data_IF_037047989196
#
_entry.id   IF_037047989196
#
_cell.length_a   1.000
_cell.length_b   1.000
_cell.length_c   1.000
_cell.angle_alpha   90.00
_cell.angle_beta   90.00
_cell.angle_gamma   90.00
#
_symmetry.space_group_name_H-M   'P 1'
#
loop_
_entity.id
_entity.type
_entity.pdbx_description
1 polymer ?
#
# COMPACT_ATOMS: atom_id res chain seq x y z
N UNK A 1 25.31 -18.40 14.25
CA UNK A 1 25.96 -18.88 15.24
C UNK A 1 25.67 -17.56 16.15
N UNK A 2 26.31 -16.92 16.37
CA UNK A 2 26.25 -15.28 16.95
C UNK A 2 25.02 -14.58 16.81
N UNK A 3 24.77 -14.52 15.70
CA UNK A 3 23.43 -13.73 14.22
C UNK A 3 22.46 -14.69 15.14
N UNK A 4 22.55 -16.24 15.11
CA UNK A 4 21.33 -16.76 15.27
C UNK A 4 20.84 -16.79 17.01
N UNK A 5 22.00 -17.21 17.62
CA UNK A 5 21.64 -17.32 19.31
C UNK A 5 20.85 -15.29 19.56
N UNK A 6 21.42 -14.67 18.77
CA UNK A 6 20.68 -12.97 18.98
C UNK A 6 19.47 -13.12 18.48
N UNK A 7 18.96 -13.55 16.80
CA UNK A 7 17.63 -13.29 16.82
C UNK A 7 16.98 -14.75 17.59
N UNK A 8 17.29 -15.35 17.91
CA UNK A 8 16.31 -16.48 19.06
C UNK A 8 16.14 -15.83 20.35
N UNK A 9 16.98 -15.17 20.71
CA UNK A 9 17.08 -14.25 22.09
C UNK A 9 15.51 -13.06 21.78
N UNK A 10 15.64 -12.68 20.44
CA UNK A 10 14.77 -11.40 20.34
C UNK A 10 13.34 -12.48 19.98
N UNK A 11 13.22 -13.27 18.97
CA UNK A 11 11.90 -13.90 19.06
C UNK A 11 11.49 -14.18 20.05
N UNK A 12 12.00 -15.01 20.92
CA UNK A 12 11.66 -15.09 22.55
C UNK A 12 11.30 -14.12 23.16
N UNK A 13 11.69 -12.86 23.46
CA UNK A 13 11.68 -11.82 24.29
C UNK A 13 10.78 -11.27 23.31
N UNK A 14 10.42 -10.84 21.96
CA UNK A 14 9.45 -9.85 21.73
C UNK A 14 8.76 -10.39 20.49
N UNK A 15 8.62 -11.35 20.06
CA UNK A 15 7.88 -12.18 19.25
C UNK A 15 8.80 -12.20 17.99
N UNK A 16 7.71 -13.82 17.22
CA UNK A 16 8.71 -14.15 15.58
C UNK A 16 9.11 -12.70 14.68
N UNK A 17 8.23 -11.53 14.56
CA UNK A 17 8.27 -10.32 13.87
C UNK A 17 9.23 -9.93 13.83
N UNK A 18 10.15 -10.11 15.40
CA UNK A 18 11.45 -9.55 14.91
C UNK A 18 12.59 -10.26 14.97
N UNK A 19 12.48 -11.25 14.08
CA UNK A 19 13.14 -11.90 12.75
C UNK A 19 12.96 -11.51 11.54
N UNK A 20 11.61 -10.99 11.23
CA UNK A 20 11.42 -9.88 9.62
C UNK A 20 12.56 -9.35 9.19
N UNK A 21 12.81 -9.60 7.76
CA UNK A 21 13.77 -8.89 7.46
C UNK A 21 12.44 -7.57 6.85
N UNK A 22 13.52 -6.37 7.01
CA UNK A 22 12.63 -5.00 6.75
C UNK A 22 12.58 -4.57 5.51
N UNK A 23 11.55 -4.06 4.90
CA UNK A 23 11.97 -3.19 3.96
C UNK A 23 11.26 -1.94 3.69
N UNK A 24 11.58 -1.01 3.15
CA UNK A 24 11.29 0.39 3.20
C UNK A 24 11.05 0.78 2.47
N UNK A 25 9.32 1.24 2.10
CA UNK A 25 9.20 2.19 0.73
C UNK A 25 8.89 3.19 1.21
N UNK A 26 10.05 4.27 0.73
CA UNK A 26 9.69 5.74 0.65
C UNK A 26 8.93 6.40 -0.21
N UNK A 27 8.32 7.91 0.53
CA UNK A 27 7.72 8.33 -0.68
C UNK A 27 8.65 9.25 -1.95
N UNK A 28 7.91 9.90 -3.03
CA UNK A 28 9.35 10.02 -4.14
C UNK A 28 9.62 8.79 -4.96
N UNK A 29 8.88 7.76 -5.34
CA UNK A 29 8.97 6.58 -5.57
C UNK A 29 9.26 6.85 -7.40
N UNK A 30 8.34 8.63 -7.84
CA UNK A 30 8.71 8.68 -9.18
C UNK A 30 9.78 8.89 -9.73
N UNK A 31 10.80 9.34 -9.01
CA UNK A 31 12.29 9.42 -9.34
C UNK A 31 12.50 7.71 -10.26
N UNK A 32 11.89 7.38 -9.47
CA UNK A 32 12.67 5.71 -10.06
C UNK A 32 12.15 5.55 -12.12
N UNK A 33 10.74 5.98 -11.86
CA UNK A 33 10.51 6.51 -13.19
C UNK A 33 11.38 7.33 -14.36
N UNK A 34 12.23 7.91 -13.75
CA UNK A 34 12.07 9.23 -14.38
C UNK A 34 14.24 8.61 -14.33
N UNK A 35 14.62 7.72 -13.59
CA UNK A 35 16.03 7.65 -13.61
C UNK A 35 16.86 6.34 -14.65
N UNK A 36 15.64 5.96 -15.56
CA UNK A 36 16.01 5.24 -16.86
C UNK A 36 16.28 5.54 -17.90
N UNK A 37 16.29 7.33 -17.78
CA UNK A 37 16.63 7.89 -18.95
C UNK A 37 17.67 9.47 -18.67
N UNK A 38 18.19 9.17 -17.46
CA UNK A 38 19.07 10.16 -16.92
C UNK A 38 20.20 9.56 -15.77
N UNK A 39 20.14 8.37 -15.60
CA UNK A 39 20.98 7.50 -14.98
C UNK A 39 22.59 7.95 -14.77
N UNK A 40 23.20 8.78 -16.26
CA UNK A 40 24.28 9.21 -16.26
C UNK A 40 24.59 10.44 -16.27
N UNK A 41 23.68 11.76 -15.68
CA UNK A 41 23.78 12.57 -15.20
C UNK A 41 23.42 12.73 -13.64
N UNK A 42 22.76 11.97 -13.37
CA UNK A 42 22.43 11.54 -11.29
C UNK A 42 24.12 11.07 -11.41
N UNK A 43 24.51 10.15 -11.39
CA UNK A 43 26.05 9.82 -11.51
C UNK A 43 26.80 10.58 -11.37
N UNK A 44 26.74 11.57 -12.10
CA UNK A 44 27.81 12.97 -12.43
C UNK A 44 27.58 14.04 -11.39
N UNK A 45 26.22 13.83 -10.88
CA UNK A 45 26.36 14.98 -9.36
C UNK A 45 26.31 14.23 -8.29
N UNK A 46 27.31 14.83 -7.63
CA UNK A 46 27.71 14.81 -5.90
C UNK A 46 26.85 14.40 -4.99
N UNK A 47 25.49 14.47 -5.54
CA UNK A 47 24.52 14.38 -4.53
C UNK A 47 24.26 13.48 -4.32
N UNK A 48 24.40 12.77 -2.90
CA UNK A 48 23.98 11.78 -2.35
C UNK A 48 22.77 11.41 -2.15
N UNK A 49 22.34 10.11 -2.90
CA UNK A 49 21.13 9.72 -3.01
C UNK A 49 20.35 9.16 -1.11
N UNK A 50 19.34 9.60 -1.22
CA UNK A 50 19.10 9.59 0.52
C UNK A 50 19.35 7.86 0.72
N UNK A 51 19.85 7.26 1.75
CA UNK A 51 20.24 5.93 1.60
C UNK A 51 19.09 4.77 1.86
N UNK A 52 17.36 5.48 2.15
CA UNK A 52 16.81 4.66 1.60
C UNK A 52 15.81 4.03 0.60
N UNK A 53 15.88 5.38 -0.17
CA UNK A 53 15.66 5.43 -1.62
C UNK A 53 16.88 4.79 -2.57
N UNK A 54 17.84 4.83 -2.33
CA UNK A 54 19.14 3.79 -2.92
C UNK A 54 18.62 2.54 -2.66
N UNK A 55 18.37 2.34 -1.81
CA UNK A 55 18.38 0.78 -0.88
C UNK A 55 17.12 0.26 -2.02
N UNK A 56 15.95 0.90 -1.23
CA UNK A 56 14.71 0.38 -2.36
C UNK A 56 15.01 0.80 -3.68
N UNK A 57 15.28 1.65 -4.77
CA UNK A 57 15.91 1.39 -5.96
C UNK A 57 16.59 -0.17 -6.29
N UNK A 58 17.41 -0.39 -5.27
CA UNK A 58 18.39 -1.78 -5.86
C UNK A 58 17.61 -3.04 -5.81
N UNK A 59 16.87 -3.04 -4.78
CA UNK A 59 15.54 -4.22 -4.76
C UNK A 59 14.42 -4.14 -5.80
N UNK A 60 14.14 -3.18 -5.94
CA UNK A 60 13.08 -2.60 -6.84
C UNK A 60 13.59 -2.88 -8.14
N UNK A 61 14.72 -2.29 -8.90
CA UNK A 61 15.79 -3.03 -9.72
C UNK A 61 15.96 -4.59 -10.17
N UNK A 62 16.23 -5.10 -9.10
CA UNK A 62 16.37 -6.92 -9.33
C UNK A 62 14.95 -7.60 -9.39
N UNK A 63 13.63 -7.01 -8.75
CA UNK A 63 12.38 -7.32 -8.86
C UNK A 63 11.97 -7.35 -10.26
N UNK A 64 11.74 -5.82 -10.56
CA UNK A 64 11.55 -5.50 -12.28
C UNK A 64 11.66 -6.22 -13.11
N UNK A 65 12.92 -7.02 -13.38
CA UNK A 65 13.12 -7.68 -15.01
C UNK A 65 12.14 -9.46 -14.75
N UNK A 66 11.87 -9.50 -13.46
CA UNK A 66 11.28 -10.67 -13.11
C UNK A 66 10.01 -10.56 -12.91
N UNK A 67 9.10 -9.44 -13.19
CA UNK A 67 7.55 -8.84 -13.65
C UNK A 67 6.87 -9.35 -12.72
N UNK A 68 5.86 -9.05 -12.99
CA UNK A 68 4.25 -9.77 -12.55
C UNK A 68 4.14 -11.12 -12.86
N UNK A 69 4.73 -11.51 -14.01
CA UNK A 69 4.80 -12.41 -14.85
C UNK A 69 5.22 -14.31 -14.20
N UNK A 70 6.67 -13.68 -13.23
CA UNK A 70 7.17 -15.01 -13.03
C UNK A 70 6.38 -15.99 -11.79
N UNK A 71 6.30 -15.16 -10.49
CA UNK A 71 5.59 -15.80 -9.08
C UNK A 71 4.47 -15.46 -9.50
N UNK A 72 3.83 -16.61 -10.07
CA UNK A 72 2.14 -16.29 -9.82
C UNK A 72 1.70 -17.12 -9.05
N UNK A 73 0.82 -16.91 -7.31
CA UNK A 73 0.16 -17.63 -6.42
C UNK A 73 -0.76 -18.52 -7.37
N UNK A 74 -0.47 -19.83 -6.54
CA UNK A 74 -1.56 -21.01 -6.40
C UNK A 74 -2.81 -20.70 -6.97
N UNK A 75 -3.45 -20.03 -6.12
CA UNK A 75 -4.83 -19.51 -6.04
C UNK A 75 -4.70 -18.78 -7.42
N UNK A 76 -5.61 -18.92 -8.04
CA UNK A 76 -5.78 -17.85 -9.46
C UNK A 76 -6.80 -17.00 -8.97
N UNK A 77 -7.81 -16.85 -8.50
CA UNK A 77 -8.56 -15.96 -7.93
C UNK A 77 -7.94 -14.80 -7.06
N UNK A 78 -7.33 -14.57 -6.02
CA UNK A 78 -6.44 -14.26 -5.86
C UNK A 78 -5.55 -13.54 -6.51
N UNK A 79 -4.86 -13.98 -7.51
CA UNK A 79 -3.76 -13.60 -8.46
C UNK A 79 -4.73 -12.39 -9.11
N UNK A 80 -5.78 -13.10 -9.79
CA UNK A 80 -7.17 -12.14 -11.05
C UNK A 80 -7.20 -10.93 -9.77
N UNK A 81 -7.52 -10.83 -8.69
CA UNK A 81 -7.64 -9.94 -7.55
C UNK A 81 -6.37 -8.93 -7.56
N UNK A 82 -5.11 -9.61 -7.42
CA UNK A 82 -3.55 -8.92 -7.75
C UNK A 82 -4.23 -7.69 -8.38
N UNK A 83 -3.61 -8.52 -10.04
CA UNK A 83 -3.66 -8.30 -11.04
C UNK A 83 -4.69 -7.14 -11.42
N UNK A 84 -5.75 -6.94 -10.94
CA UNK A 84 -7.19 -5.73 -11.90
C UNK A 84 -7.05 -5.15 -10.44
N UNK A 85 -6.52 -4.84 -9.01
CA UNK A 85 -6.09 -4.10 -8.60
C UNK A 85 -5.02 -3.11 -8.48
N UNK A 86 -4.20 -3.40 -9.20
CA UNK A 86 -2.64 -2.98 -10.14
C UNK A 86 -3.25 -2.53 -10.89
N UNK A 87 -4.12 -3.26 -11.84
CA UNK A 87 -4.24 -2.37 -13.01
C UNK A 87 -5.33 -0.73 -12.79
N UNK A 88 -6.35 -1.23 -11.82
CA UNK A 88 -7.00 -0.15 -11.50
C UNK A 88 -6.48 1.02 -10.90
N UNK A 89 -5.05 0.81 -9.88
CA UNK A 89 -4.18 1.64 -9.40
C UNK A 89 -3.45 2.54 -10.37
N UNK A 90 -2.99 2.16 -11.48
CA UNK A 90 -2.27 2.48 -12.64
C UNK A 90 -3.43 3.25 -13.35
N UNK A 91 -4.79 2.76 -13.50
CA UNK A 91 -5.28 2.87 -14.62
C UNK A 91 -5.12 2.99 -16.05
N UNK A 92 -4.34 1.38 -16.03
CA UNK A 92 -3.80 0.49 -17.02
C UNK A 92 -2.91 -0.38 -17.04
N UNK A 93 -2.61 -1.41 -17.57
CA UNK A 93 -2.01 -2.59 -17.81
C UNK A 93 -0.64 -2.44 -17.93
N UNK A 94 0.57 -2.59 -16.61
CA UNK A 94 1.56 -2.35 -16.34
C UNK A 94 2.35 -3.38 -18.26
N UNK A 95 3.03 -3.20 -18.32
CA UNK A 95 4.16 -4.24 -19.68
C UNK A 95 5.60 -3.49 -19.54
N UNK A 96 6.25 -4.76 -19.39
CA UNK A 96 7.60 -4.42 -19.36
C UNK A 96 8.23 -4.94 -20.67
N UNK A 97 8.98 -4.60 -21.94
CA UNK A 97 9.50 -4.95 -22.81
C UNK A 97 10.87 -3.72 -23.24
N UNK A 98 12.00 -4.75 -23.27
CA UNK A 98 13.21 -4.41 -23.75
C UNK A 98 13.37 -3.35 -22.68
N UNK A 99 13.67 -3.59 -21.31
CA UNK A 99 14.11 -2.82 -20.68
C UNK A 99 13.69 -1.35 -20.19
N UNK A 100 12.18 -1.46 -20.91
CA UNK A 100 11.23 -0.20 -20.44
C UNK A 100 9.89 -0.79 -20.07
N UNK A 101 9.34 -0.02 -19.23
CA UNK A 101 8.39 0.15 -18.76
C UNK A 101 7.13 0.97 -19.25
N UNK A 102 5.86 0.49 -19.53
CA UNK A 102 4.98 1.10 -20.54
C UNK A 102 3.45 0.81 -19.38
N UNK A 103 2.66 1.96 -19.84
CA UNK A 103 1.15 1.32 -19.17
C UNK A 103 0.37 1.33 -20.78
N UNK A 104 -0.05 0.40 -20.71
CA UNK A 104 -1.80 -0.31 -21.92
C UNK A 104 -2.78 0.55 -21.39
N UNK A 105 -3.36 1.24 -21.94
CA UNK A 105 -4.87 2.03 -21.32
C UNK A 105 -5.68 0.96 -22.28
N UNK A 106 -7.04 1.33 -21.47
CA UNK A 106 -8.02 0.63 -22.25
C UNK A 106 -8.42 0.77 -23.99
N UNK A 107 -8.10 1.94 -24.94
CA UNK A 107 -8.24 2.61 -25.53
C UNK A 107 -6.80 1.91 -26.84
N UNK A 108 -5.93 0.93 -26.34
CA UNK A 108 -5.10 0.42 -26.54
C UNK A 108 -3.76 0.84 -26.93
N UNK A 109 -3.60 2.74 -26.38
CA UNK A 109 -2.63 3.36 -26.54
C UNK A 109 -1.59 2.98 -25.41
N UNK A 110 -0.29 2.83 -26.00
CA UNK A 110 1.03 2.74 -24.57
C UNK A 110 1.50 4.30 -24.30
N UNK A 111 1.90 4.40 -22.99
CA UNK A 111 2.35 5.52 -22.80
C UNK A 111 3.56 4.85 -21.59
N UNK A 112 4.83 5.17 -22.04
CA UNK A 112 5.88 5.10 -21.18
C UNK A 112 5.81 5.62 -20.21
N UNK A 113 6.09 4.95 -18.85
CA UNK A 113 6.28 5.04 -17.21
C UNK A 113 6.64 6.53 -17.28
N UNK A 114 7.82 6.93 -18.11
CA UNK A 114 8.62 8.27 -17.55
C UNK A 114 7.65 9.24 -18.50
N UNK A 115 7.02 9.36 -19.10
CA UNK A 115 5.72 10.12 -19.20
C UNK A 115 4.58 10.18 -18.86
N UNK A 116 4.32 8.93 -18.48
CA UNK A 116 2.76 9.35 -17.82
C UNK A 116 2.71 10.44 -16.41
N UNK A 117 1.63 9.87 -15.55
CA UNK A 117 1.30 11.34 -14.30
C UNK A 117 2.58 10.46 -12.93
N UNK A 118 2.60 11.73 -12.56
CA UNK A 118 3.84 11.43 -11.18
C UNK A 118 2.61 10.45 -10.35
N UNK A 119 1.15 10.35 -10.51
CA UNK A 119 0.92 9.24 -9.08
C UNK A 119 1.06 7.60 -10.17
N UNK A 120 1.07 7.69 -10.81
CA UNK A 120 1.41 6.32 -12.13
C UNK A 120 2.69 5.80 -11.72
N UNK A 121 3.34 6.96 -12.00
CA UNK A 121 5.44 6.83 -11.44
C UNK A 121 5.17 6.18 -10.17
N UNK A 122 4.91 6.70 -9.41
CA UNK A 122 5.02 6.43 -7.64
C UNK A 122 4.12 5.35 -7.77
N UNK A 123 3.25 4.65 -8.08
CA UNK A 123 1.95 3.76 -7.88
C UNK A 123 3.14 2.31 -8.67
N UNK A 124 3.69 2.56 -9.82
CA UNK A 124 3.93 1.49 -10.46
C UNK A 124 5.20 0.60 -9.35
N UNK A 125 6.27 1.53 -8.56
CA UNK A 125 7.49 0.81 -7.65
C UNK A 125 6.36 0.37 -6.64
N UNK A 126 5.54 0.86 -6.20
CA UNK A 126 4.62 0.11 -5.00
C UNK A 126 3.85 -0.99 -5.45
N UNK A 127 3.01 -0.95 -6.74
CA UNK A 127 2.47 -2.18 -7.17
C UNK A 127 2.98 -3.17 -7.72
N UNK A 128 4.33 -2.80 -7.97
CA UNK A 128 5.17 -4.26 -8.12
C UNK A 128 5.90 -4.94 -6.72
N UNK A 129 6.27 -4.00 -5.70
CA UNK A 129 6.71 -4.69 -4.61
C UNK A 129 5.77 -5.58 -3.95
N UNK A 130 4.57 -4.97 -3.94
CA UNK A 130 3.51 -5.41 -3.26
C UNK A 130 3.26 -7.06 -4.17
N UNK A 131 2.72 -6.95 -5.40
CA UNK A 131 2.82 -7.91 -5.70
C UNK A 131 4.09 -9.29 -5.95
N UNK A 132 5.29 -8.51 -5.61
CA UNK A 132 6.54 -9.68 -5.57
C UNK A 132 6.47 -10.56 -4.03
N UNK A 133 5.93 -9.21 -2.80
CA UNK A 133 5.55 -9.69 -2.14
C UNK A 133 4.77 -10.72 -1.30
N UNK A 134 3.73 -11.22 -2.36
CA UNK A 134 2.48 -11.53 -2.21
C UNK A 134 3.09 -13.41 -2.45
N UNK A 135 4.19 -13.37 -3.42
CA UNK A 135 4.67 -14.77 -4.12
C UNK A 135 5.86 -14.86 -3.41
N UNK A 136 6.48 -14.38 -2.39
CA UNK A 136 7.82 -14.54 -2.20
C UNK A 136 7.43 -15.37 -0.17
N UNK A 137 8.77 -16.38 -0.15
CA UNK A 137 8.35 -17.26 1.07
C UNK A 137 8.89 -16.45 1.93
N UNK A 138 9.84 -15.60 2.29
CA UNK A 138 10.77 -14.62 3.23
C UNK A 138 9.21 -13.82 3.95
N UNK A 139 9.66 -13.67 5.25
CA UNK A 139 9.16 -12.57 6.38
C UNK A 139 9.97 -11.79 6.03
N UNK A 140 8.49 -10.49 6.19
CA UNK A 140 9.07 -8.69 6.00
C UNK A 140 8.36 -8.43 6.90
N UNK A 141 9.14 -7.09 7.79
CA UNK A 141 7.90 -5.96 8.57
C UNK A 141 8.09 -5.15 6.88
N UNK A 142 7.31 -4.40 6.67
CA UNK A 142 7.09 -3.54 5.31
C UNK A 142 7.04 -2.47 6.07
N UNK A 143 7.72 -1.32 5.73
CA UNK A 143 7.28 0.06 6.23
C UNK A 143 6.97 1.05 4.28
N UNK A 144 6.00 1.26 4.58
CA UNK A 144 5.08 2.14 3.76
C UNK A 144 4.92 3.41 3.76
N UNK A 145 5.68 4.59 3.05
CA UNK A 145 5.24 6.05 3.29
C UNK A 145 4.53 6.34 2.38
N UNK A 146 3.28 7.53 2.60
CA UNK A 146 2.54 7.50 1.78
C UNK A 146 2.34 6.92 0.52
N UNK A 147 1.40 6.10 0.65
CA UNK A 147 0.71 5.10 -0.13
C UNK A 147 0.20 5.84 -1.33
N UNK A 148 -0.51 7.12 -0.54
CA UNK A 148 -1.37 7.70 -1.36
C UNK A 148 -0.74 8.80 -2.35
N UNK A 149 0.53 8.87 -2.21
CA UNK A 149 1.09 9.82 -2.85
C UNK A 149 0.80 10.16 -4.50
N UNK A 150 0.08 11.66 -4.78
CA UNK A 150 -0.40 12.06 -5.77
C UNK A 150 -1.48 10.82 -6.73
N UNK A 151 -1.84 10.72 -5.94
CA UNK A 151 -3.05 9.63 -6.14
C UNK A 151 -4.72 10.24 -5.84
N UNK A 152 -5.51 9.96 -7.28
CA UNK A 152 -7.03 10.61 -6.76
C UNK A 152 -7.33 9.52 -5.46
N UNK A 153 -8.19 9.68 -4.73
CA UNK A 153 -9.01 8.76 -3.97
C UNK A 153 -9.68 7.74 -4.41
N UNK A 154 -9.90 7.25 -5.66
CA UNK A 154 -10.65 6.27 -6.22
C UNK A 154 -9.51 5.34 -6.36
N UNK A 155 -7.70 5.72 -6.49
CA UNK A 155 -6.86 5.04 -6.84
C UNK A 155 -6.68 4.68 -5.60
N UNK A 156 -6.26 5.26 -4.46
CA UNK A 156 -5.96 5.30 -2.97
C UNK A 156 -6.80 4.18 -2.85
N UNK A 157 -7.83 4.20 -2.68
CA UNK A 157 -8.90 3.18 -2.15
C UNK A 157 -8.36 1.21 -2.84
N UNK A 158 -7.94 1.56 -3.89
CA UNK A 158 -6.95 0.49 -5.10
C UNK A 158 -6.02 -0.19 -3.89
N UNK A 159 -5.34 0.96 -3.83
CA UNK A 159 -4.38 0.27 -3.27
C UNK A 159 -3.96 0.17 -2.06
N UNK A 160 -4.90 0.83 -1.18
CA UNK A 160 -5.23 0.16 0.38
C UNK A 160 -5.66 -1.68 0.06
N UNK A 161 -6.79 -1.35 -0.62
CA UNK A 161 -7.48 -3.24 -0.94
C UNK A 161 -6.02 -3.71 -2.14
N UNK A 162 -5.24 -3.66 -2.63
CA UNK A 162 -4.06 -4.17 -3.05
C UNK A 162 -3.20 -5.07 -1.17
N UNK A 163 -2.69 -3.40 -0.36
CA UNK A 163 -2.06 -3.71 0.70
C UNK A 163 -2.77 -4.87 1.55
N UNK A 164 -4.20 -5.03 1.39
CA UNK A 164 -4.71 -5.85 2.60
C UNK A 164 -5.21 -7.32 2.00
N UNK A 165 -4.91 -7.61 0.73
CA UNK A 165 -5.07 -8.91 -0.14
C UNK A 165 -3.93 -9.44 -0.33
N UNK A 166 -2.81 -8.69 -0.37
CA UNK A 166 -1.13 -8.90 0.09
C UNK A 166 -1.08 -9.66 1.07
N UNK A 167 -1.62 -8.43 2.70
CA UNK A 167 -1.50 -9.61 3.59
C UNK A 167 -2.24 -10.39 3.93
N UNK A 168 -3.49 -10.34 3.62
CA UNK A 168 -4.25 -11.55 4.00
C UNK A 168 -3.73 -12.57 3.27
N UNK A 169 -3.13 -12.96 1.90
CA UNK A 169 -2.16 -13.70 1.45
C UNK A 169 -1.08 -14.52 2.38
N UNK A 170 -0.38 -13.51 3.21
CA UNK A 170 0.28 -13.82 3.50
C UNK A 170 0.78 -13.34 5.22
N UNK A 171 -0.43 -13.25 6.17
CA UNK A 171 -0.63 -12.91 7.17
C UNK A 171 0.26 -13.43 8.40
N UNK A 172 1.21 -14.68 8.13
CA UNK A 172 1.57 -14.74 9.22
C UNK A 172 3.41 -14.58 9.08
N UNK A 173 3.54 -14.14 8.16
CA UNK A 173 5.24 -13.61 7.35
C UNK A 173 4.98 -12.18 6.90
N UNK A 174 4.12 -11.51 6.82
CA UNK A 174 4.29 -9.70 6.39
C UNK A 174 3.53 -8.91 7.31
N UNK A 175 3.92 -7.45 8.02
CA UNK A 175 3.28 -7.11 9.19
C UNK A 175 3.91 -5.27 8.18
N UNK A 176 2.69 -4.76 8.15
CA UNK A 176 3.04 -3.79 7.69
C UNK A 176 2.82 -2.58 8.61
N UNK A 177 3.31 -1.06 8.38
CA UNK A 177 3.46 -0.21 8.81
C UNK A 177 3.75 1.23 8.00
N UNK A 178 2.38 1.45 7.91
CA UNK A 178 2.06 2.84 6.72
C UNK A 178 1.77 4.08 7.62
N UNK A 179 2.62 5.25 6.73
CA UNK A 179 2.22 6.82 7.04
C UNK A 179 1.43 7.20 6.15
N UNK A 180 0.40 8.08 6.82
CA UNK A 180 -0.52 8.49 5.90
C UNK A 180 -0.94 10.05 6.16
N UNK A 181 -1.46 10.71 5.32
CA UNK A 181 -2.11 12.31 5.38
C UNK A 181 -3.16 11.82 5.10
N UNK A 182 -3.71 11.11 4.58
CA UNK A 182 -5.21 10.92 3.92
C UNK A 182 -6.09 9.99 4.65
N UNK A 183 -7.20 10.98 4.66
CA UNK A 183 -8.50 10.30 5.27
C UNK A 183 -8.94 9.57 4.42
N UNK A 184 -8.89 9.38 2.96
CA UNK A 184 -9.33 7.91 1.65
C UNK A 184 -8.65 6.66 2.56
N UNK A 185 -7.70 7.02 3.22
CA UNK A 185 -6.41 5.90 3.21
C UNK A 185 -7.17 5.32 4.69
N UNK A 186 -7.68 5.80 5.91
CA UNK A 186 -8.47 5.49 6.91
C UNK A 186 -9.83 4.90 6.91
N UNK A 187 -10.55 5.85 5.74
CA UNK A 187 -11.78 5.46 5.25
C UNK A 187 -11.57 4.19 4.77
N UNK A 188 -10.88 3.70 3.55
CA UNK A 188 -10.86 2.68 2.86
C UNK A 188 -10.62 1.42 3.78
N UNK A 189 -9.37 1.64 4.77
CA UNK A 189 -9.38 0.92 5.76
C UNK A 189 -10.82 0.31 6.33
N UNK A 190 -10.98 1.22 7.12
CA UNK A 190 -12.52 1.33 7.88
C UNK A 190 -13.73 0.37 7.32
N UNK A 191 -13.75 -0.02 5.69
CA UNK A 191 -15.00 -0.01 5.44
C UNK A 191 -14.11 -1.92 4.98
N UNK A 192 -12.93 -2.22 5.02
CA UNK A 192 -12.31 -3.54 5.02
C UNK A 192 -12.35 -4.02 6.23
N UNK A 193 -12.35 -3.48 6.92
CA UNK A 193 -12.27 -3.49 8.98
C UNK A 193 -14.21 -4.18 9.08
N UNK A 194 -15.12 -3.03 8.44
CA UNK A 194 -16.20 -3.22 8.68
C UNK A 194 -16.40 -4.66 7.53
N UNK A 195 -16.07 -4.94 6.67
CA UNK A 195 -16.42 -6.47 5.96
C UNK A 195 -16.04 -7.40 6.84
N UNK A 196 -14.75 -7.44 7.37
CA UNK A 196 -14.07 -8.50 8.41
C UNK A 196 -15.22 -9.01 9.05
N UNK A 197 -15.81 -7.85 10.01
CA UNK A 197 -16.54 -7.92 11.09
C UNK A 197 -18.26 -8.51 10.83
N UNK A 198 -18.52 -8.46 9.45
CA UNK A 198 -19.98 -8.76 8.89
C UNK A 198 -19.14 -10.17 8.31
N UNK A 199 -18.35 -10.68 7.80
CA UNK A 199 -17.51 -11.81 7.44
C UNK A 199 -18.07 -13.12 8.70
N UNK A 200 -17.51 -12.78 9.90
CA UNK A 200 -17.40 -13.13 11.10
C UNK A 200 -19.10 -13.24 12.07
N UNK A 201 -20.01 -12.19 12.04
CA UNK A 201 -21.28 -12.20 12.55
C UNK A 201 -22.35 -12.60 11.33
N UNK A 202 -22.20 -12.55 10.10
CA UNK A 202 -23.22 -12.77 9.37
C UNK A 202 -23.56 -14.28 8.81
N UNK A 203 -25.12 -14.05 8.52
CA UNK A 203 -25.66 -15.52 7.93
C UNK A 203 -24.73 -15.74 6.32
N UNK A 204 -24.53 -16.80 5.80
CA UNK A 204 -24.07 -17.37 4.47
C UNK A 204 -24.86 -16.19 3.69
N UNK A 205 -26.05 -16.27 3.15
CA UNK A 205 -26.59 -15.60 2.49
C UNK A 205 -26.44 -13.68 2.88
N UNK A 206 -26.46 -13.18 3.88
CA UNK A 206 -25.42 -12.04 3.81
C UNK A 206 -23.80 -12.17 3.33
N UNK A 207 -23.34 -13.21 3.59
CA UNK A 207 -21.44 -13.42 3.56
C UNK A 207 -21.81 -12.95 1.78
N UNK A 208 -22.15 -13.83 1.04
CA UNK A 208 -22.86 -13.43 -0.40
C UNK A 208 -23.00 -12.15 -0.80
N UNK A 209 -23.66 -11.47 -0.18
CA UNK A 209 -23.80 -10.22 -0.89
C UNK A 209 -22.79 -9.21 -0.12
N UNK A 210 -21.98 -9.53 0.84
CA UNK A 210 -20.84 -8.64 0.65
C UNK A 210 -19.62 -8.82 -0.29
N UNK A 211 -19.62 -10.43 -0.51
CA UNK A 211 -18.53 -10.81 -1.83
C UNK A 211 -18.78 -10.22 -2.88
N UNK A 212 -19.84 -9.21 -2.98
CA UNK A 212 -19.66 -8.38 -4.13
C UNK A 212 -19.76 -7.01 -4.02
N UNK A 213 -19.33 -6.71 -2.71
CA UNK A 213 -19.13 -5.16 -2.35
C UNK A 213 -17.25 -5.23 -1.98
N UNK A 214 -17.08 -6.47 -1.40
CA UNK A 214 -15.82 -6.65 -0.67
C UNK A 214 -15.14 -7.84 -0.40
N UNK A 215 -14.66 -8.31 -1.62
CA UNK A 215 -14.07 -9.55 -1.49
C UNK A 215 -13.36 -9.73 -0.11
N UNK A 216 -13.61 -11.77 0.59
CA UNK A 216 -13.05 -11.93 1.29
C UNK A 216 -11.36 -12.03 1.63
N UNK A 217 -11.02 -11.54 0.56
CA UNK A 217 -9.40 -11.52 0.27
C UNK A 217 -9.34 -9.84 0.16
N UNK A 218 -10.24 -9.06 0.76
CA UNK A 218 -9.28 -7.57 1.04
C UNK A 218 -10.05 -7.95 2.60
N UNK A 219 -11.14 -8.54 3.39
CA UNK A 219 -11.47 -8.00 4.46
C UNK A 219 -10.48 -8.25 5.52
N UNK A 220 -10.59 -7.24 6.71
CA UNK A 220 -9.29 -7.13 7.36
C UNK A 220 -10.17 -8.09 8.60
N UNK A 221 -9.45 -8.04 10.05
CA UNK A 221 -9.81 -8.41 10.98
C UNK A 221 -9.42 -7.13 11.76
N UNK A 222 -10.22 -6.82 12.78
CA UNK A 222 -9.93 -5.58 13.76
C UNK A 222 -8.89 -6.10 14.83
N UNK A 223 -8.53 -7.33 14.99
CA UNK A 223 -7.41 -7.53 15.73
C UNK A 223 -6.23 -7.68 15.02
N UNK A 224 -6.54 -7.39 13.56
CA UNK A 224 -4.83 -6.95 13.15
C UNK A 224 -4.61 -6.06 12.55
N UNK A 225 -5.28 -4.66 13.20
CA UNK A 225 -5.07 -3.44 12.63
C UNK A 225 -5.10 -2.18 13.85
N UNK A 226 -3.87 -1.78 14.11
CA UNK A 226 -3.72 -0.87 14.82
C UNK A 226 -3.53 0.71 14.25
N UNK A 227 -4.37 1.59 14.94
CA UNK A 227 -3.88 3.13 14.19
C UNK A 227 -3.40 4.24 15.00
N UNK A 228 -2.99 5.16 15.01
CA UNK A 228 -2.07 6.08 15.86
C UNK A 228 -2.20 7.40 15.33
N UNK A 229 -2.66 8.35 16.14
CA UNK A 229 -2.19 9.91 15.22
C UNK A 229 -0.87 10.48 16.35
N UNK A 230 0.26 11.03 15.86
CA UNK A 230 1.13 11.32 16.06
C UNK A 230 0.77 13.35 16.58
N UNK A 231 0.72 13.80 17.63
CA UNK A 231 -0.56 14.93 18.00
C UNK A 231 0.60 15.66 19.01
N UNK A 232 0.97 16.59 19.35
CA UNK A 232 1.29 17.23 20.47
C UNK A 232 2.98 16.78 20.68
N UNK A 233 3.56 15.94 20.19
CA UNK A 233 4.22 15.20 20.52
C UNK A 233 4.33 13.94 21.45
N UNK A 234 3.12 13.71 20.88
CA UNK A 234 2.64 12.29 21.70
C UNK A 234 2.31 11.05 20.66
N UNK A 235 1.66 9.94 20.80
CA UNK A 235 1.57 9.17 19.77
C UNK A 235 -0.04 8.45 20.48
N UNK A 236 -1.11 8.40 20.65
CA UNK A 236 -2.47 8.22 20.69
C UNK A 236 -3.05 7.39 19.55
N UNK A 237 -3.69 6.43 20.00
CA UNK A 237 -4.26 5.63 19.53
C UNK A 237 -5.45 6.16 18.94
N UNK A 238 -6.18 5.79 17.69
CA UNK A 238 -7.41 6.47 17.00
C UNK A 238 -8.25 5.25 16.48
N UNK A 239 -8.05 4.00 17.21
CA UNK A 239 -9.45 2.83 17.12
C UNK A 239 -10.27 3.41 18.57
N UNK A 240 -11.38 3.11 18.31
CA UNK A 240 -12.58 2.95 18.70
C UNK A 240 -12.47 1.81 19.79
N UNK A 241 -12.77 1.67 20.92
CA UNK A 241 -12.39 0.41 21.70
C UNK A 241 -13.40 -0.21 21.64
N UNK A 242 -14.91 0.10 21.19
CA UNK A 242 -15.96 -0.62 21.11
C UNK A 242 -16.49 -0.97 19.81
N UNK A 243 -15.80 -0.35 18.89
CA UNK A 243 -16.21 -0.94 17.33
C UNK A 243 -15.06 -1.58 16.34
N UNK A 244 -13.93 -1.17 16.97
CA UNK A 244 -12.37 -1.77 16.76
C UNK A 244 -12.22 -0.99 14.93
N UNK A 245 -12.99 0.16 14.53
CA UNK A 245 -12.94 0.96 13.48
C UNK A 245 -11.98 2.16 13.71
N UNK A 246 -11.41 2.92 12.56
CA UNK A 246 -10.39 3.86 12.90
C UNK A 246 -11.13 5.03 13.21
N UNK A 247 -10.66 5.79 13.98
CA UNK A 247 -11.65 7.62 14.08
C UNK A 247 -10.64 8.37 12.74
N UNK A 248 -11.63 8.17 11.68
CA UNK A 248 -10.81 8.89 10.41
C UNK A 248 -10.81 10.67 10.71
N UNK A 249 -11.63 10.99 11.37
CA UNK A 249 -12.43 12.52 11.52
C UNK A 249 -11.01 13.23 12.34
N UNK A 250 -10.14 12.45 12.87
CA UNK A 250 -9.04 12.96 13.43
C UNK A 250 -7.84 13.75 12.28
N UNK A 251 -8.25 13.57 11.10
CA UNK A 251 -7.26 13.90 10.04
C UNK A 251 -8.05 14.93 9.13
N UNK A 252 -9.43 14.63 9.00
CA UNK A 252 -10.20 15.82 8.71
C UNK A 252 -11.23 16.72 9.40
N UNK A 253 -10.75 16.79 10.13
CA UNK A 253 -11.44 17.71 11.13
C UNK A 253 -11.48 19.11 10.67
N UNK A 254 -10.61 19.33 9.53
CA UNK A 254 -10.29 20.76 8.69
C UNK A 254 -12.08 20.77 7.56
N UNK A 255 -11.98 20.06 6.90
CA UNK A 255 -13.10 19.93 6.05
C UNK A 255 -14.71 20.23 6.88
N UNK A 256 -14.85 19.68 8.44
CA UNK A 256 -15.80 19.99 8.97
C UNK A 256 -15.92 21.83 9.37
N UNK A 257 -14.51 22.02 9.48
CA UNK A 257 -14.33 23.96 9.80
C UNK A 257 -15.08 24.25 8.43
N UNK A 258 -14.20 23.89 7.56
CA UNK A 258 -14.70 24.82 6.16
C UNK A 258 -16.14 24.63 5.83
N UNK A 259 -17.11 23.72 6.21
CA UNK A 259 -18.23 23.57 6.31
C UNK A 259 -19.12 24.74 6.78
N UNK A 260 -18.72 24.62 7.98
CA UNK A 260 -19.38 25.49 8.79
C UNK A 260 -18.85 27.12 8.58
N UNK A 261 -17.52 27.36 8.01
CA UNK A 261 -17.42 28.90 7.29
C UNK A 261 -18.01 29.07 6.62
N UNK A 262 -18.15 27.98 5.62
CA UNK A 262 -19.29 27.79 4.29
C UNK A 262 -20.49 28.52 4.68
N UNK A 263 -21.15 27.69 5.72
CA UNK A 263 -22.31 27.78 5.92
C UNK A 263 -23.18 28.84 6.69
N UNK A 264 -21.69 29.81 7.34
CA UNK A 264 -21.98 31.59 7.82
C UNK A 264 -21.90 32.17 6.68
N UNK A 265 -20.96 31.94 5.63
CA UNK A 265 -21.21 32.54 4.65
C UNK A 265 -22.14 32.64 4.15
N UNK A 266 -22.72 31.92 4.05
CA UNK A 266 -24.25 31.82 3.32
C UNK A 266 -25.37 32.78 3.90
N UNK A 267 -25.27 32.48 5.24
CA UNK A 267 -26.21 33.23 6.20
C UNK A 267 -25.86 34.66 6.17
N UNK A 268 -25.41 35.03 5.21
CA UNK A 268 -24.88 36.80 5.24
C UNK A 268 -25.69 36.91 3.96
N UNK A 269 -26.17 36.58 3.04
CA UNK A 269 -26.73 36.50 1.81
C UNK A 269 -28.24 36.39 2.44
#
# INVERSE_FOLDING_TARGET
MLRDIFVDSLVTSIGREAAFSQLFIPSGRSFFANLQNNIFSFLSSNNGLDPFLREFGSIYENIKPTGLSINRLENKDIQEEIDTLIENSLCGKHVHEKGKDFLEVPNGRRISIANSSSGQQETLSLTVMLAALSCQDSSHTVYIEEPEAHLFPSAQRNVVELIATVFNCRKEQLQFFITTHSPYILTALNNLLQAGILYQESSRDVQRQLEKIVSTYKSLDVSDLSAYVLMDGKCRSIVCPETGLIDAKVIDSVSDDLAIEFEQLLNLV
#
